data_IF_819062866675
#
_entry.id   IF_819062866675
#
_cell.length_a   1.000
_cell.length_b   1.000
_cell.length_c   1.000
_cell.angle_alpha   90.00
_cell.angle_beta   90.00
_cell.angle_gamma   90.00
#
_symmetry.space_group_name_H-M   'P 1'
#
loop_
_entity.id
_entity.type
_entity.pdbx_description
1 polymer ?
#
# COMPACT_ATOMS: atom_id res chain seq x y z
N UNK A 1 1.63 2.27 9.72
CA UNK A 1 0.99 2.75 10.77
C UNK A 1 0.60 4.15 10.95
N UNK A 2 1.39 5.02 10.87
CA UNK A 2 1.73 6.51 10.99
C UNK A 2 0.26 7.11 9.86
N UNK A 3 0.16 6.98 9.20
CA UNK A 3 -0.23 7.77 7.66
C UNK A 3 -1.99 6.59 8.34
N UNK A 4 -1.94 5.49 8.34
CA UNK A 4 -3.43 4.73 8.67
C UNK A 4 -4.17 5.66 9.93
N UNK A 5 -2.74 5.67 10.76
CA UNK A 5 -3.80 6.33 12.14
C UNK A 5 -4.06 7.84 12.01
N UNK A 6 -3.49 8.35 10.70
CA UNK A 6 -3.87 9.92 10.47
C UNK A 6 -2.99 10.69 11.17
N UNK A 7 -1.67 10.03 11.92
CA UNK A 7 -0.97 11.20 12.44
C UNK A 7 0.09 11.30 11.92
N UNK A 8 0.28 11.28 10.12
CA UNK A 8 1.09 11.94 9.25
C UNK A 8 -0.01 11.61 7.96
N UNK A 9 -0.07 12.50 6.96
CA UNK A 9 0.11 12.39 5.13
C UNK A 9 0.65 11.85 5.04
N UNK A 10 0.45 11.28 3.33
CA UNK A 10 0.90 10.52 2.45
C UNK A 10 2.32 10.80 2.26
N UNK A 11 2.36 12.32 1.63
CA UNK A 11 3.55 13.38 1.27
C UNK A 11 4.03 13.94 2.28
N UNK A 12 4.05 13.64 3.40
CA UNK A 12 5.13 13.90 4.76
C UNK A 12 5.58 12.16 5.23
N UNK A 13 4.82 10.81 5.01
CA UNK A 13 5.71 9.80 5.56
C UNK A 13 5.94 9.33 4.02
N UNK A 14 6.03 9.85 2.40
CA UNK A 14 6.82 9.23 1.75
C UNK A 14 8.17 9.72 1.47
N UNK A 15 9.49 8.62 0.98
CA UNK A 15 10.03 9.26 0.32
C UNK A 15 10.39 9.19 -0.86
N UNK A 16 10.95 10.36 -1.45
CA UNK A 16 10.71 11.06 -3.12
C UNK A 16 11.99 10.13 -3.35
N UNK A 17 12.05 9.22 -4.31
CA UNK A 17 12.86 8.59 -4.90
C UNK A 17 13.50 9.25 -6.44
N UNK A 18 14.88 9.91 -5.96
CA UNK A 18 15.08 10.28 -7.17
C UNK A 18 15.10 9.53 -8.83
N UNK A 19 15.77 8.77 -8.73
CA UNK A 19 15.70 7.66 -10.12
C UNK A 19 14.67 7.30 -11.00
N UNK A 20 14.02 6.82 -9.68
CA UNK A 20 12.40 6.30 -9.91
C UNK A 20 11.69 7.57 -10.63
N UNK A 21 11.78 8.92 -10.09
CA UNK A 21 10.98 9.90 -10.52
C UNK A 21 9.54 9.78 -9.49
N UNK A 22 9.67 9.47 -8.31
CA UNK A 22 8.30 8.97 -7.67
C UNK A 22 8.77 8.69 -5.96
N UNK A 23 7.34 8.34 -5.17
CA UNK A 23 7.68 8.42 -3.42
C UNK A 23 7.65 6.77 -3.35
N UNK A 24 8.20 6.83 -2.48
CA UNK A 24 8.27 5.61 -2.11
C UNK A 24 7.93 5.66 -0.42
N UNK A 25 6.11 4.73 -0.02
CA UNK A 25 5.99 4.79 1.32
C UNK A 25 6.36 3.38 2.04
N UNK A 26 6.61 3.08 2.60
CA UNK A 26 7.74 2.41 3.39
C UNK A 26 6.35 1.79 4.23
N UNK A 27 6.04 0.71 4.52
CA UNK A 27 5.82 0.01 5.94
C UNK A 27 6.51 0.21 6.64
N UNK A 28 5.85 0.56 7.86
CA UNK A 28 5.85 0.38 9.67
C UNK A 28 5.71 -1.42 9.64
N UNK A 29 6.77 -1.61 11.14
CA UNK A 29 6.66 -3.06 11.81
C UNK A 29 5.04 -3.10 12.37
N UNK A 30 3.98 -3.73 12.11
CA UNK A 30 2.41 -4.04 13.03
C UNK A 30 2.88 -5.80 13.44
N UNK A 31 2.37 -5.40 14.71
CA UNK A 31 1.61 -6.63 15.34
C UNK A 31 0.12 -7.22 14.63
N UNK A 32 -0.46 -6.68 14.34
CA UNK A 32 -1.78 -6.87 13.58
C UNK A 32 -1.49 -7.70 11.94
N UNK A 33 -2.74 -8.73 12.10
CA UNK A 33 -2.71 -9.17 11.15
C UNK A 33 -2.77 -8.51 9.63
N UNK A 34 -1.55 -8.94 8.66
CA UNK A 34 -2.04 -8.43 7.25
C UNK A 34 -3.36 -8.52 6.90
N UNK A 35 -4.65 -9.79 7.09
CA UNK A 35 -5.43 -9.43 6.46
C UNK A 35 -6.57 -8.40 7.19
N UNK A 36 -6.44 -8.01 8.43
CA UNK A 36 -7.26 -7.24 8.75
C UNK A 36 -6.68 -5.56 8.83
N UNK A 37 -5.51 -5.38 8.52
CA UNK A 37 -4.78 -4.12 8.16
C UNK A 37 -5.08 -3.69 6.96
N UNK A 38 -4.87 -4.83 5.87
CA UNK A 38 -5.43 -4.30 4.23
C UNK A 38 -6.92 -4.70 4.13
N UNK A 39 -7.91 -5.11 5.16
CA UNK A 39 -9.30 -5.05 4.84
C UNK A 39 -9.90 -4.00 5.59
N UNK A 40 -9.10 -3.03 6.41
CA UNK A 40 -9.75 -2.21 7.06
C UNK A 40 -9.99 -0.08 6.71
N UNK A 41 -11.17 -0.05 6.98
CA UNK A 41 -11.29 1.46 6.56
C UNK A 41 -10.02 2.35 6.11
N UNK A 42 -8.70 1.92 7.28
CA UNK A 42 -8.07 2.84 7.56
C UNK A 42 -7.31 2.76 5.83
N UNK A 43 -6.96 1.24 5.96
CA UNK A 43 -6.12 1.33 4.59
C UNK A 43 -7.35 1.75 2.93
N UNK A 44 -8.34 1.57 3.30
CA UNK A 44 -9.04 2.27 1.96
C UNK A 44 -9.08 3.38 1.72
N UNK A 45 -8.83 4.24 2.76
CA UNK A 45 -8.95 5.89 2.74
C UNK A 45 -7.64 6.46 2.78
N UNK A 46 -5.84 5.02 3.14
CA UNK A 46 -5.24 5.66 2.26
C UNK A 46 -4.83 5.48 1.41
N UNK A 47 -5.70 4.19 0.30
CA UNK A 47 -5.52 4.23 -1.37
C UNK A 47 -6.38 5.48 -1.75
N UNK A 48 -7.16 5.97 -1.36
CA UNK A 48 -7.92 7.23 -1.95
C UNK A 48 -7.37 8.35 -1.83
N UNK A 49 -6.48 8.67 -0.83
CA UNK A 49 -5.41 9.66 -0.91
C UNK A 49 -4.62 9.57 -1.89
N UNK A 50 -4.00 7.94 -1.93
CA UNK A 50 -2.41 7.63 -3.21
C UNK A 50 -3.50 8.43 -4.56
N UNK A 51 -4.62 7.68 -4.66
CA UNK A 51 -5.74 8.10 -6.06
C UNK A 51 -5.57 9.46 -6.68
N UNK A 52 -5.81 10.26 -5.31
CA UNK A 52 -6.04 11.94 -5.81
C UNK A 52 -4.69 12.63 -6.13
N UNK A 53 -3.64 11.99 -5.02
CA UNK A 53 -2.13 12.93 -4.84
C UNK A 53 -1.16 12.15 -6.32
N UNK A 54 -1.40 10.89 -6.26
CA UNK A 54 -0.75 9.94 -7.37
C UNK A 54 -1.55 9.83 -9.00
N UNK A 55 -0.47 9.74 -9.80
CA UNK A 55 -1.20 9.05 -11.46
C UNK A 55 -1.22 7.39 -11.09
N UNK A 56 -0.02 6.90 -10.62
CA UNK A 56 -0.31 5.91 -10.85
C UNK A 56 0.16 5.35 -9.41
N UNK A 57 -0.12 4.55 -8.49
CA UNK A 57 0.25 3.91 -7.60
C UNK A 57 0.08 2.47 -7.71
N UNK A 58 1.48 2.17 -7.40
CA UNK A 58 2.12 0.84 -7.49
C UNK A 58 2.43 0.08 -5.93
N UNK A 59 1.53 -1.31 -5.38
CA UNK A 59 1.85 -2.12 -4.22
C UNK A 59 2.52 -3.15 -4.32
N UNK A 60 3.37 -3.24 -4.09
CA UNK A 60 4.14 -4.28 -3.46
C UNK A 60 3.64 -5.41 -2.71
N UNK A 61 3.08 -6.55 -3.17
CA UNK A 61 3.07 -7.69 -1.88
C UNK A 61 3.87 -9.29 -1.70
N UNK A 62 3.64 -9.62 -0.55
CA UNK A 62 4.32 -10.78 -0.89
C UNK A 62 3.10 -11.87 -1.49
N UNK A 63 4.33 -12.72 -1.68
CA UNK A 63 3.90 -13.73 -2.71
C UNK A 63 2.42 -14.35 -2.49
N UNK A 64 1.38 -14.21 -3.46
CA UNK A 64 -0.11 -15.09 -3.51
C UNK A 64 -0.40 -16.45 -2.79
N UNK A 65 0.94 -17.15 -2.58
CA UNK A 65 0.55 -18.08 -2.63
C UNK A 65 0.66 -18.60 -1.09
N UNK A 66 1.41 -18.07 -0.46
CA UNK A 66 2.44 -17.84 0.80
C UNK A 66 0.92 -17.30 2.07
N UNK A 67 0.70 -16.03 1.55
CA UNK A 67 -0.35 -14.83 2.48
C UNK A 67 -1.31 -14.59 1.90
N UNK A 68 -1.98 -13.98 2.69
CA UNK A 68 -3.32 -13.07 1.57
C UNK A 68 -3.00 -11.65 0.90
N UNK A 69 -1.91 -11.42 1.98
CA UNK A 69 -1.91 -10.10 1.49
C UNK A 69 -2.08 -9.66 0.62
N UNK A 70 -1.45 -10.05 -0.77
CA UNK A 70 -1.65 -10.17 -2.47
C UNK A 70 -3.09 -10.07 -2.84
N UNK A 71 -4.15 -11.20 -2.23
CA UNK A 71 -5.35 -11.24 -2.11
C UNK A 71 -6.26 -9.95 -1.88
N UNK A 72 -6.16 -9.64 -0.70
CA UNK A 72 -7.04 -8.77 0.07
C UNK A 72 -7.11 -7.39 -0.51
N UNK A 73 -5.64 -7.02 -0.45
CA UNK A 73 -4.96 -5.50 -1.69
C UNK A 73 -5.64 -5.80 -2.65
N UNK A 74 -5.33 -6.40 -3.10
CA UNK A 74 -6.00 -6.91 -5.27
C UNK A 74 -7.51 -6.28 -4.87
N UNK A 75 -8.13 -6.77 -4.07
CA UNK A 75 -9.63 -6.31 -4.08
C UNK A 75 -9.81 -4.50 -4.10
N UNK A 76 -8.46 -3.94 -4.17
CA UNK A 76 -8.79 -2.68 -4.15
C UNK A 76 -8.05 -1.73 -5.43
N UNK A 77 -6.99 -2.96 -5.91
CA UNK A 77 -6.36 -2.82 -7.16
C UNK A 77 -7.43 -2.55 -8.32
N UNK A 78 -6.78 -1.92 -9.20
CA UNK A 78 -7.66 -2.02 -10.68
C UNK A 78 -6.89 -2.96 -11.64
N UNK A 79 -5.62 -3.19 -11.51
CA UNK A 79 -4.93 -4.35 -11.92
C UNK A 79 -4.05 -5.27 -11.32
N UNK A 80 -3.89 -6.23 -11.60
CA UNK A 80 -2.86 -7.32 -10.77
C UNK A 80 -1.87 -7.62 -11.80
N UNK A 81 -0.56 -6.95 -11.22
CA UNK A 81 0.05 -8.07 -11.83
C UNK A 81 0.73 -8.87 -11.64
N UNK A 82 1.07 -10.21 -12.16
CA UNK A 82 1.37 -11.67 -10.93
C UNK A 82 2.52 -12.31 -11.99
N UNK A 83 3.88 -12.34 -10.95
CA UNK A 83 5.22 -12.44 -11.51
C UNK A 83 5.33 -14.31 -11.58
N UNK A 84 5.54 -14.77 -12.87
CA UNK A 84 6.13 -16.05 -12.53
C UNK A 84 7.84 -16.55 -12.76
N UNK A 85 8.09 -17.76 -12.78
CA UNK A 85 9.06 -18.04 -13.25
C UNK A 85 9.25 -19.34 -13.87
#
# INVERSE_FOLDING_TARGET
>A
MSVMSGSMTVKEAAWHHPELGGDILFGEKTNENAADVFSSRAFRHLLQACRRDYDVVLIDTRPVLLVPDARVTGQHADAILYTVR
#
